data_IF_564813613546
#
_entry.id   IF_564813613546
#
_cell.length_a   1.000
_cell.length_b   1.000
_cell.length_c   1.000
_cell.angle_alpha   90.00
_cell.angle_beta   90.00
_cell.angle_gamma   90.00
#
_symmetry.space_group_name_H-M   'P 1'
#
loop_
_entity.id
_entity.type
_entity.pdbx_description
1 polymer ?
#
# COMPACT_ATOMS: atom_id res chain seq x y z
N UNK A 1 -18.94 36.92 16.42
CA UNK A 1 -18.21 36.21 15.34
C UNK A 1 -18.89 34.48 15.27
N UNK A 2 -19.60 34.00 14.54
CA UNK A 2 -19.25 32.81 14.92
C UNK A 2 -17.95 32.16 14.30
N UNK A 3 -17.63 30.91 15.72
CA UNK A 3 -16.67 29.71 15.75
C UNK A 3 -16.30 29.78 14.03
N UNK A 4 -15.09 29.73 13.99
CA UNK A 4 -14.32 29.23 12.74
C UNK A 4 -14.12 28.13 12.65
N UNK A 5 -15.40 26.85 12.08
CA UNK A 5 -15.35 25.54 12.51
C UNK A 5 -13.89 25.16 11.21
N UNK A 6 -13.09 24.84 12.23
CA UNK A 6 -11.84 23.83 11.40
C UNK A 6 -12.23 22.72 10.74
N UNK A 7 -11.96 22.47 9.65
CA UNK A 7 -11.95 21.50 8.88
C UNK A 7 -11.83 20.05 9.81
N UNK A 8 -13.04 18.75 9.41
CA UNK A 8 -12.57 18.04 10.28
C UNK A 8 -11.42 17.02 9.64
N UNK A 9 -10.97 16.44 10.86
CA UNK A 9 -9.53 15.51 10.10
C UNK A 9 -9.73 14.28 9.05
N UNK A 10 -9.33 13.90 8.30
CA UNK A 10 -9.23 12.77 7.54
C UNK A 10 -8.07 12.18 8.02
N UNK A 11 -7.88 10.90 8.36
CA UNK A 11 -7.11 9.83 8.74
C UNK A 11 -6.86 9.28 7.41
N UNK A 12 -6.55 9.56 6.53
CA UNK A 12 -6.20 8.64 4.93
C UNK A 12 -5.60 7.65 5.19
N UNK A 13 -5.20 7.28 6.18
CA UNK A 13 -3.99 5.99 6.34
C UNK A 13 -4.90 5.03 6.78
N UNK A 14 -5.98 5.71 7.28
CA UNK A 14 -6.98 4.50 8.28
C UNK A 14 -7.88 3.98 7.52
N UNK A 15 -8.59 4.77 6.71
CA UNK A 15 -9.03 5.00 5.44
C UNK A 15 -8.94 3.86 3.99
N UNK A 16 -7.15 3.71 3.87
CA UNK A 16 -6.83 3.48 3.01
C UNK A 16 -6.98 1.63 3.61
N UNK A 17 -6.12 1.65 4.64
CA UNK A 17 -5.58 0.21 5.71
C UNK A 17 -7.31 -0.31 5.94
N UNK A 18 -8.14 0.06 6.29
CA UNK A 18 -9.63 -0.41 6.38
C UNK A 18 -10.27 -1.08 4.98
N UNK A 19 -9.95 -0.24 3.17
CA UNK A 19 -10.16 -0.75 1.88
C UNK A 19 -9.13 -1.94 2.08
N UNK A 20 -7.96 -1.86 2.30
CA UNK A 20 -7.14 -2.66 1.69
C UNK A 20 -7.72 -4.27 2.98
N UNK A 21 -7.98 -4.08 4.16
CA UNK A 21 -8.28 -5.22 5.16
C UNK A 21 -9.76 -5.58 4.33
N UNK A 22 -10.51 -5.10 4.46
CA UNK A 22 -11.64 -5.27 3.63
C UNK A 22 -11.57 -6.39 2.18
N UNK A 23 -10.47 -5.99 1.42
CA UNK A 23 -9.97 -6.43 0.61
C UNK A 23 -9.62 -7.95 0.54
N UNK A 24 -8.88 -8.23 1.49
CA UNK A 24 -7.87 -9.09 1.80
C UNK A 24 -8.91 -10.48 2.74
N UNK A 25 -9.94 -9.97 3.29
CA UNK A 25 -10.94 -10.77 3.99
C UNK A 25 -12.00 -11.34 2.61
N UNK A 26 -12.57 -10.81 1.72
CA UNK A 26 -13.56 -11.09 0.72
C UNK A 26 -12.75 -11.13 -0.17
N UNK A 27 -11.65 -11.06 -1.06
CA UNK A 27 -10.74 -11.50 -2.22
C UNK A 27 -10.04 -12.82 -1.79
N UNK A 28 -10.65 -13.90 -2.15
CA UNK A 28 -9.73 -15.20 -1.63
C UNK A 28 -8.20 -15.60 -2.25
N UNK A 29 -7.90 -14.70 -3.36
CA UNK A 29 -6.82 -14.82 -3.73
C UNK A 29 -5.56 -13.66 -2.52
N UNK A 30 -6.21 -13.04 -1.97
CA UNK A 30 -5.51 -12.21 -0.97
C UNK A 30 -5.74 -12.30 0.11
N UNK A 31 -6.78 -13.47 0.45
CA UNK A 31 -6.88 -14.24 2.20
C UNK A 31 -5.38 -14.59 2.81
N UNK A 32 -4.47 -14.56 2.64
CA UNK A 32 -3.19 -14.64 2.91
C UNK A 32 -2.62 -13.44 3.96
N UNK A 33 -3.03 -12.48 3.55
CA UNK A 33 -2.66 -11.08 3.64
C UNK A 33 -3.14 -10.82 5.58
N UNK A 34 -2.51 -10.71 6.02
CA UNK A 34 -2.96 -9.97 7.70
C UNK A 34 -2.19 -8.82 7.89
N UNK A 35 -3.37 -8.03 7.19
CA UNK A 35 -3.18 -6.65 7.31
C UNK A 35 -2.70 -5.92 8.71
N UNK A 36 -3.19 -6.48 9.75
CA UNK A 36 -2.01 -6.13 11.21
C UNK A 36 -0.27 -6.48 10.99
N UNK A 37 -0.05 -7.12 10.44
CA UNK A 37 1.69 -6.50 9.94
C UNK A 37 1.96 -5.73 8.43
N UNK A 38 0.60 -5.48 8.56
CA UNK A 38 1.01 -4.49 7.14
C UNK A 38 1.14 -3.04 7.45
N UNK A 39 1.99 -1.56 7.41
CA UNK A 39 1.60 -0.82 7.56
C UNK A 39 1.26 0.37 6.85
N UNK A 40 0.48 0.90 6.47
CA UNK A 40 -0.27 1.82 5.42
C UNK A 40 0.55 3.59 6.00
N UNK A 41 0.96 3.80 5.43
CA UNK A 41 1.44 5.56 4.82
C UNK A 41 1.23 6.20 3.81
N UNK A 42 0.95 7.21 3.52
CA UNK A 42 1.18 8.39 2.63
C UNK A 42 2.14 8.93 2.63
N UNK A 43 2.85 9.50 0.98
CA UNK A 43 4.18 10.30 1.53
C UNK A 43 3.55 11.49 -0.04
N UNK A 44 3.86 12.90 0.56
CA UNK A 44 2.94 13.69 -0.22
C UNK A 44 4.34 14.22 -1.52
N UNK A 45 3.36 14.45 -2.72
CA UNK A 45 4.35 14.40 -3.80
C UNK A 45 4.63 16.04 -3.92
N UNK A 46 5.21 16.28 -4.75
CA UNK A 46 5.85 17.98 -4.87
C UNK A 46 4.73 18.36 -6.16
N UNK A 47 4.89 17.47 -6.99
CA UNK A 47 3.77 18.29 -8.25
C UNK A 47 2.84 16.84 -8.52
N UNK A 48 2.35 17.60 -9.19
CA UNK A 48 0.88 16.79 -10.13
C UNK A 48 1.81 16.15 -11.39
N UNK A 49 2.30 15.45 -11.76
CA UNK A 49 2.67 15.02 -12.46
C UNK A 49 2.11 13.36 -12.77
N UNK A 50 1.79 13.29 -14.09
CA UNK A 50 1.27 11.79 -13.89
C UNK A 50 2.67 10.50 -13.82
N UNK A 51 3.68 11.27 -14.07
CA UNK A 51 4.88 10.29 -14.17
C UNK A 51 5.19 9.75 -12.85
N UNK A 52 5.76 8.74 -12.14
CA UNK A 52 6.22 8.53 -11.05
C UNK A 52 5.08 7.29 -10.15
N UNK A 53 5.29 7.23 -9.06
CA UNK A 53 4.53 6.19 -8.30
C UNK A 53 3.11 6.32 -7.58
N UNK A 54 2.23 6.10 -7.71
CA UNK A 54 0.83 5.77 -7.14
C UNK A 54 0.97 5.65 -5.82
N UNK A 55 1.75 4.35 -5.85
CA UNK A 55 1.65 3.86 -4.61
C UNK A 55 3.04 2.57 -4.13
N UNK A 56 3.35 2.22 -3.59
CA UNK A 56 4.50 1.19 -3.74
C UNK A 56 4.30 0.31 -2.65
N UNK A 57 4.50 -1.21 -2.34
CA UNK A 57 4.42 -1.62 -1.46
C UNK A 57 6.58 -2.17 -1.39
N UNK A 58 6.31 -2.01 0.09
CA UNK A 58 8.09 -2.30 0.58
C UNK A 58 8.18 -3.13 1.42
N UNK A 59 8.86 -4.19 0.74
CA UNK A 59 9.21 -5.56 1.65
C UNK A 59 10.01 -5.02 3.05
N UNK A 60 10.02 -5.60 4.07
CA UNK A 60 10.41 -5.86 5.16
C UNK A 60 11.27 -6.61 5.67
N UNK A 61 11.91 -7.49 4.68
CA UNK A 61 12.34 -8.98 4.89
C UNK A 61 13.00 -8.84 4.12
N UNK A 62 14.38 -9.65 3.81
CA UNK A 62 15.08 -9.87 2.28
C UNK A 62 14.87 -11.01 1.88
N UNK A 63 14.91 -11.72 0.87
CA UNK A 63 14.67 -12.74 0.11
C UNK A 63 14.53 -14.33 0.74
N UNK A 64 12.94 -14.46 0.43
CA UNK A 64 13.00 -15.95 1.01
C UNK A 64 12.11 -15.76 2.74
N UNK A 65 12.11 -14.24 3.19
CA UNK A 65 11.59 -13.85 4.41
C UNK A 65 12.59 -13.68 5.47
N UNK A 66 14.61 -13.61 4.93
CA UNK A 66 15.31 -13.50 5.77
C UNK A 66 15.43 -12.19 6.82
N UNK A 67 15.71 -12.16 7.75
CA UNK A 67 15.47 -11.02 8.63
C UNK A 67 17.10 -10.39 8.23
N UNK A 68 18.15 -10.97 7.91
CA UNK A 68 19.48 -10.32 7.53
C UNK A 68 19.83 -10.65 6.30
N UNK A 69 20.83 -9.95 5.51
CA UNK A 69 21.62 -10.09 4.77
C UNK A 69 22.90 -10.28 4.43
N UNK A 70 24.06 -10.52 3.49
CA UNK A 70 25.68 -9.93 3.61
C UNK A 70 25.62 -9.28 2.51
N UNK A 71 26.11 -7.70 2.87
CA UNK A 71 26.00 -7.27 1.55
C UNK A 71 27.80 -6.68 1.79
N UNK A 72 28.20 -7.03 0.69
CA UNK A 72 29.91 -6.19 0.46
C UNK A 72 30.32 -6.42 1.96
N UNK A 73 30.42 -7.67 1.96
CA UNK A 73 30.96 -8.69 3.08
C UNK A 73 30.67 -8.34 4.93
N UNK A 74 29.71 -7.54 4.83
CA UNK A 74 29.16 -7.19 6.44
C UNK A 74 27.30 -7.94 6.10
N UNK A 75 27.03 -8.11 7.45
CA UNK A 75 25.64 -8.60 7.72
C UNK A 75 24.98 -7.17 8.08
N UNK A 76 23.40 -7.15 7.22
CA UNK A 76 22.54 -5.63 7.17
C UNK A 76 21.40 -6.75 7.68
N UNK A 77 20.81 -5.62 8.27
CA UNK A 77 19.29 -5.52 8.36
C UNK A 77 18.58 -4.48 7.74
N UNK A 78 17.12 -4.34 7.66
CA UNK A 78 16.23 -3.92 7.21
C UNK A 78 15.66 -3.12 8.31
N UNK A 79 15.51 -1.70 8.41
CA UNK A 79 14.78 -0.66 9.32
C UNK A 79 13.57 -1.09 9.93
N UNK A 80 13.56 -1.72 11.07
CA UNK A 80 12.42 -2.26 11.98
C UNK A 80 11.00 -1.18 11.97
N UNK A 81 10.10 -1.14 11.51
CA UNK A 81 8.84 -0.47 11.58
C UNK A 81 8.06 -1.30 12.56
N UNK A 82 7.59 -0.65 13.77
CA UNK A 82 6.45 -1.11 14.10
C UNK A 82 5.01 -1.34 13.81
N UNK A 83 4.70 -2.42 13.73
CA UNK A 83 3.29 -2.73 13.91
C UNK A 83 2.05 -1.72 14.47
N UNK A 84 0.67 -2.46 14.27
CA UNK A 84 -0.35 -1.68 15.67
C UNK A 84 -0.03 -2.35 17.13
N UNK A 85 0.68 -3.67 17.01
CA UNK A 85 1.13 -4.56 17.83
C UNK A 85 1.79 -4.40 18.68
N UNK A 86 2.76 -3.56 17.95
CA UNK A 86 4.37 -3.12 18.69
C UNK A 86 5.25 -4.52 18.19
N UNK A 87 4.78 -4.82 17.29
CA UNK A 87 5.91 -6.36 16.57
C UNK A 87 6.13 -5.71 15.37
N UNK A 88 7.32 -6.24 14.78
CA UNK A 88 8.11 -5.78 13.46
C UNK A 88 6.81 -6.15 12.38
N UNK A 89 6.26 -5.03 11.49
CA UNK A 89 5.92 -5.46 10.58
C UNK A 89 6.27 -6.33 9.06
N UNK A 90 5.81 -6.66 8.29
CA UNK A 90 6.63 -7.46 7.56
C UNK A 90 6.58 -6.13 6.16
N UNK A 91 5.63 -5.83 5.70
CA UNK A 91 5.62 -5.16 4.79
C UNK A 91 4.91 -3.30 5.17
N UNK A 92 5.46 -2.53 4.11
CA UNK A 92 5.18 -0.96 4.08
C UNK A 92 4.53 -0.65 2.75
N UNK A 93 3.44 -0.19 2.90
CA UNK A 93 2.26 0.29 2.01
C UNK A 93 2.41 1.45 1.53
N UNK A 94 3.00 2.47 1.17
CA UNK A 94 2.83 3.96 0.70
C UNK A 94 1.98 4.48 -0.06
N UNK A 95 0.99 5.19 -0.04
CA UNK A 95 0.14 6.15 -1.31
C UNK A 95 0.94 7.09 -1.52
N UNK A 96 1.00 7.71 -2.62
CA UNK A 96 1.78 9.02 -3.19
C UNK A 96 0.61 10.41 -3.45
N UNK A 97 -0.10 11.08 -2.33
CA UNK A 97 -0.73 12.34 -2.18
C UNK A 97 0.15 13.26 -2.79
N UNK A 98 -1.00 14.30 -3.78
CA UNK A 98 -2.14 13.82 -4.50
C UNK A 98 -2.38 13.07 -5.89
N UNK A 99 -0.61 12.40 -6.05
CA UNK A 99 -0.47 11.87 -7.52
C UNK A 99 -1.46 10.33 -7.44
N UNK A 100 -2.11 9.86 -6.22
CA UNK A 100 -2.87 9.17 -6.53
C UNK A 100 -4.33 8.92 -6.98
N UNK A 101 -4.49 9.91 -6.64
CA UNK A 101 -5.77 10.77 -7.19
C UNK A 101 -5.94 10.83 -8.53
N UNK A 102 -4.82 11.20 -9.41
CA UNK A 102 -4.84 11.86 -11.13
C UNK A 102 -5.43 10.35 -11.74
N UNK A 103 -5.69 9.19 -11.04
CA UNK A 103 -6.12 8.07 -11.60
C UNK A 103 -7.75 8.17 -11.29
N UNK A 104 -8.39 7.50 -11.80
CA UNK A 104 -10.08 7.67 -12.04
C UNK A 104 -10.27 6.20 -11.06
N UNK A 105 -11.31 5.94 -10.51
CA UNK A 105 -11.71 5.28 -9.39
C UNK A 105 -11.27 3.55 -9.84
N UNK A 106 -11.60 2.98 -10.63
CA UNK A 106 -11.19 1.65 -11.15
C UNK A 106 -9.57 1.41 -10.98
N UNK A 107 -8.63 2.41 -11.36
CA UNK A 107 -7.51 2.67 -11.85
C UNK A 107 -6.71 2.96 -10.26
N UNK A 108 -7.68 3.62 -9.19
CA UNK A 108 -7.04 3.55 -7.86
C UNK A 108 -7.43 2.27 -6.75
N UNK A 109 -8.37 1.40 -7.56
CA UNK A 109 -8.95 0.17 -7.37
C UNK A 109 -7.75 -1.09 -7.49
N UNK A 110 -7.51 -0.75 -8.37
CA UNK A 110 -6.29 -1.73 -9.36
C UNK A 110 -5.18 -0.97 -8.83
N UNK A 111 -4.79 -0.02 -8.65
CA UNK A 111 -3.71 0.04 -7.83
C UNK A 111 -3.25 -0.53 -6.45
N UNK A 112 -4.09 -0.21 -5.70
CA UNK A 112 -4.21 -0.93 -4.26
C UNK A 112 -4.26 -2.34 -4.53
N UNK A 113 -4.71 -3.19 -5.53
CA UNK A 113 -4.43 -4.87 -5.32
C UNK A 113 -3.21 -4.86 -6.46
N UNK A 114 -2.73 -4.19 -6.73
CA UNK A 114 -1.74 -4.23 -7.57
C UNK A 114 -0.46 -4.16 -6.68
N UNK A 115 -0.51 -3.51 -5.73
CA UNK A 115 0.37 -3.40 -4.36
C UNK A 115 0.10 -4.30 -3.04
N UNK A 116 -1.16 -5.01 -3.02
CA UNK A 116 -1.17 -6.06 -2.43
C UNK A 116 -0.80 -7.53 -2.86
N UNK A 117 -1.04 -7.64 -4.31
CA UNK A 117 -0.29 -8.83 -5.02
C UNK A 117 1.05 -8.72 -5.04
N UNK A 118 1.77 -8.05 -5.08
CA UNK A 118 3.19 -7.84 -4.91
C UNK A 118 3.66 -8.61 -3.51
N UNK A 119 2.86 -9.21 -2.30
CA UNK A 119 2.84 -9.70 -1.38
C UNK A 119 3.28 -10.90 -1.60
N UNK A 120 3.90 -11.64 -1.02
CA UNK A 120 4.50 -13.51 -1.21
C UNK A 120 3.08 -14.26 -0.55
N UNK A 121 2.59 -15.27 -1.28
CA UNK A 121 1.81 -15.73 -1.13
C UNK A 121 2.12 -16.71 0.80
N UNK A 122 3.76 -16.85 0.86
CA UNK A 122 3.80 -17.42 2.16
C UNK A 122 3.52 -16.19 3.14
N UNK A 123 3.75 -14.95 3.06
CA UNK A 123 3.33 -13.80 3.96
C UNK A 123 4.61 -13.28 4.77
N UNK A 124 5.72 -14.23 4.30
CA UNK A 124 7.07 -13.85 5.07
C UNK A 124 7.85 -12.52 5.21
N UNK A 125 7.26 -11.59 4.51
CA UNK A 125 8.22 -10.41 4.40
C UNK A 125 8.61 -10.15 2.84
N UNK A 126 8.99 -11.14 2.38
CA UNK A 126 9.38 -11.29 1.13
C UNK A 126 8.41 -10.38 -0.16
N UNK A 127 8.82 -10.26 -0.96
CA UNK A 127 7.52 -10.09 -2.06
C UNK A 127 7.20 -11.42 -3.11
N UNK A 128 6.09 -11.40 -3.66
CA UNK A 128 6.20 -12.72 -4.87
C UNK A 128 6.51 -12.62 -6.12
N UNK A 129 7.15 -14.40 -5.82
CA UNK A 129 7.93 -13.83 -7.18
C UNK A 129 7.52 -14.56 -8.19
N UNK A 130 7.82 -14.13 -9.32
CA UNK A 130 6.83 -14.71 -10.56
C UNK A 130 8.14 -15.42 -11.14
N UNK A 131 7.91 -16.13 -12.11
CA UNK A 131 8.79 -16.99 -13.06
C UNK A 131 9.14 -15.85 -14.01
N UNK A 132 10.74 -16.13 -14.37
CA UNK A 132 10.86 -14.70 -15.85
C UNK A 132 12.41 -13.92 -14.84
N UNK A 133 12.53 -13.21 -16.23
CA UNK A 133 14.00 -12.41 -16.00
C UNK A 133 13.52 -11.09 -15.00
N UNK A 134 12.58 -10.77 -15.21
CA UNK A 134 11.94 -9.76 -14.05
C UNK A 134 11.19 -10.56 -12.98
N UNK A 135 11.05 -10.85 -11.88
CA UNK A 135 10.40 -11.50 -10.65
C UNK A 135 9.56 -10.56 -10.32
N UNK A 136 9.83 -9.69 -10.51
CA UNK A 136 8.53 -8.67 -9.56
C UNK A 136 6.74 -8.41 -10.46
N UNK A 137 6.71 -8.89 -11.62
CA UNK A 137 6.19 -8.48 -12.84
C UNK A 137 5.79 -9.81 -13.62
N UNK A 138 6.49 -10.62 -13.11
CA UNK A 138 6.57 -11.22 -14.61
C UNK A 138 7.08 -11.11 -16.03
N UNK A 139 6.99 -12.02 -17.05
CA UNK A 139 7.53 -11.28 -18.24
C UNK A 139 6.78 -9.91 -18.99
N UNK A 140 5.78 -9.60 -17.89
CA UNK A 140 4.76 -9.02 -18.42
C UNK A 140 3.93 -7.86 -17.53
N UNK A 141 4.49 -6.99 -17.68
CA UNK A 141 3.21 -5.69 -16.13
C UNK A 141 1.93 -5.87 -16.84
N UNK A 142 2.29 -6.39 -18.13
CA UNK A 142 0.28 -6.21 -18.69
C UNK A 142 -0.21 -7.11 -18.06
N UNK A 143 -0.19 -8.35 -17.85
CA UNK A 143 -0.58 -9.48 -17.21
C UNK A 143 -0.83 -9.11 -15.60
N UNK A 144 0.09 -8.85 -15.11
CA UNK A 144 0.19 -8.48 -13.28
C UNK A 144 -1.09 -7.53 -13.29
N UNK A 145 -1.10 -6.38 -14.11
CA UNK A 145 -2.23 -5.06 -14.53
C UNK A 145 -3.39 -5.97 -14.14
N UNK A 146 -3.24 -6.85 -15.01
CA UNK A 146 -4.92 -7.49 -15.64
C UNK A 146 -5.44 -8.50 -14.56
N UNK A 147 -4.66 -8.99 -13.93
CA UNK A 147 -4.73 -9.52 -12.42
C UNK A 147 -5.18 -9.14 -11.85
N UNK A 148 -4.62 -7.76 -11.31
CA UNK A 148 -4.76 -7.09 -10.17
C UNK A 148 -6.59 -5.90 -10.56
N UNK A 149 -6.45 -6.02 -11.58
CA UNK A 149 -7.80 -5.42 -12.31
C UNK A 149 -9.05 -6.97 -12.03
N UNK A 150 -8.79 -7.53 -12.02
CA UNK A 150 -9.80 -8.87 -11.93
C UNK A 150 -10.03 -8.87 -10.80
N UNK A 151 -9.16 -9.13 -9.56
CA UNK A 151 -9.04 -8.76 -8.43
C UNK A 151 -10.03 -7.84 -7.80
N UNK A 152 -9.82 -6.36 -8.31
CA UNK A 152 -10.42 -5.55 -7.84
C UNK A 152 -12.03 -5.33 -7.95
N UNK A 153 -12.26 -6.55 -9.02
CA UNK A 153 -13.64 -6.04 -9.82
C UNK A 153 -14.15 -7.13 -8.87
N UNK A 154 -13.40 -8.16 -8.64
CA UNK A 154 -14.18 -9.51 -7.74
C UNK A 154 -14.54 -8.55 -6.07
N UNK A 155 -13.91 -7.92 -5.93
CA UNK A 155 -13.81 -7.14 -4.40
C UNK A 155 -15.18 -6.44 -4.81
N UNK A 156 -15.53 -5.64 -5.61
CA UNK A 156 -16.31 -4.67 -6.05
C UNK A 156 -17.91 -5.37 -6.31
N UNK A 157 -17.62 -6.93 -6.19
CA UNK A 157 -18.21 -8.17 -6.56
C UNK A 157 -18.99 -8.31 -5.24
N UNK A 158 -18.17 -7.95 -4.19
CA UNK A 158 -18.85 -8.84 -3.35
C UNK A 158 -19.96 -7.20 -2.07
N UNK A 159 -20.38 -6.85 -2.97
CA UNK A 159 -20.96 -5.66 -2.40
C UNK A 159 -20.37 -4.69 -1.20
N UNK A 160 -19.05 -4.55 -1.03
CA UNK A 160 -18.49 -3.71 0.17
C UNK A 160 -19.45 -2.41 0.41
N UNK A 161 -19.20 -2.22 1.20
CA UNK A 161 -20.11 -0.45 2.26
C UNK A 161 -19.35 0.09 1.45
N UNK A 162 -20.17 1.12 0.59
CA UNK A 162 -19.84 2.25 -0.19
C UNK A 162 -18.98 3.39 0.98
N UNK A 163 -19.76 3.73 2.32
CA UNK A 163 -18.76 4.50 3.11
C UNK A 163 -16.85 4.10 2.99
N UNK A 164 -16.93 2.66 3.08
CA UNK A 164 -15.85 2.17 3.02
C UNK A 164 -14.42 3.07 1.71
N UNK A 165 -14.91 2.77 0.76
CA UNK A 165 -14.61 3.92 -0.66
C UNK A 165 -15.00 4.97 -1.18
N UNK A 166 -15.91 5.68 -0.31
CA UNK A 166 -16.33 6.67 -1.00
C UNK A 166 -15.26 7.55 -1.24
N UNK A 167 -14.32 8.06 -0.43
CA UNK A 167 -12.72 8.32 -0.62
C UNK A 167 -12.53 8.08 -1.65
N UNK A 168 -12.18 7.19 -1.99
CA UNK A 168 -11.75 6.83 -2.79
C UNK A 168 -12.36 7.27 -4.64
N UNK A 169 -13.67 7.86 -4.28
CA UNK A 169 -14.27 8.27 -5.65
C UNK A 169 -14.26 9.19 -5.67
N UNK A 170 -13.61 10.55 -4.89
CA UNK A 170 -13.93 11.86 -5.00
C UNK A 170 -12.45 12.42 -5.69
N UNK A 171 -12.35 13.36 -6.01
CA UNK A 171 -11.00 13.94 -5.84
C UNK A 171 -10.50 14.30 -5.13
N UNK A 172 -8.70 14.59 -5.23
CA UNK A 172 -8.19 14.95 -4.20
C UNK A 172 -8.50 16.49 -3.80
N UNK A 173 -8.89 17.74 -4.77
CA UNK A 173 -9.28 18.62 -4.43
C UNK A 173 -10.40 18.95 -3.58
N UNK A 174 -11.96 18.04 -3.83
CA UNK A 174 -13.05 17.74 -2.69
C UNK A 174 -12.42 17.18 -1.64
N UNK A 175 -11.71 16.16 -1.18
CA UNK A 175 -11.30 16.15 -0.46
C UNK A 175 -10.48 17.20 0.85
N UNK A 176 -9.51 17.80 0.44
CA UNK A 176 -9.02 18.84 1.12
C UNK A 176 -10.08 20.12 0.99
N UNK A 177 -11.14 20.37 0.50
CA UNK A 177 -11.86 21.35 0.80
C UNK A 177 -12.88 20.83 1.93
N UNK A 178 -12.88 19.64 1.76
CA UNK A 178 -14.13 19.00 3.29
C UNK A 178 -13.12 18.68 4.19
N UNK A 179 -11.96 18.21 4.18
CA UNK A 179 -10.74 17.25 5.20
C UNK A 179 -9.71 18.35 5.95
N UNK A 180 -9.43 18.42 6.68
CA UNK A 180 -7.68 18.46 7.08
C UNK A 180 -6.89 16.79 6.92
N UNK A 181 -6.64 16.43 5.65
CA UNK A 181 -6.18 14.82 5.41
C UNK A 181 -4.60 14.92 6.35
N UNK A 182 -4.69 13.75 7.13
CA UNK A 182 -3.79 13.74 8.25
C UNK A 182 -3.49 11.92 7.93
N UNK A 183 -2.84 11.50 8.76
CA UNK A 183 -2.42 9.95 8.58
C UNK A 183 -0.96 9.86 9.08
N UNK A 184 -0.39 8.39 8.55
CA UNK A 184 1.19 8.10 9.16
C UNK A 184 1.87 8.53 8.04
N UNK A 185 3.30 8.73 8.09
CA UNK A 185 4.38 9.12 7.04
C UNK A 185 5.84 8.34 7.21
N UNK A 186 5.60 7.46 6.20
CA UNK A 186 6.83 6.95 6.47
C UNK A 186 7.75 6.96 5.56
N UNK A 187 9.33 7.17 5.70
CA UNK A 187 9.93 7.41 4.84
C UNK A 187 10.76 5.86 3.93
N UNK A 188 11.69 5.96 3.53
CA UNK A 188 12.36 4.49 2.90
C UNK A 188 12.92 3.77 3.84
N UNK A 189 12.33 2.74 4.16
CA UNK A 189 13.14 2.11 5.19
C UNK A 189 15.20 1.68 5.04
N UNK A 190 15.72 2.18 5.82
CA UNK A 190 17.05 1.92 5.79
C UNK A 190 17.75 0.49 6.09
N UNK A 191 18.63 0.46 5.08
CA UNK A 191 19.90 -0.65 5.10
C UNK A 191 20.86 -0.73 6.38
N UNK A 192 20.51 -1.40 7.64
CA UNK A 192 21.44 -1.25 8.72
C UNK A 192 22.64 -1.79 8.89
N UNK A 193 23.73 -1.67 8.84
CA UNK A 193 25.13 -2.55 9.28
C UNK A 193 24.66 -3.14 10.68
N UNK A 194 25.07 -3.99 10.80
CA UNK A 194 25.33 -4.71 12.16
C UNK A 194 26.86 -4.47 12.46
N UNK A 195 27.31 -4.56 13.89
CA UNK A 195 28.57 -4.64 13.99
C UNK A 195 28.97 -5.57 13.95
#
# INVERSE_FOLDING_TARGET
MPPSSSLPKLNITDYFAAVCRDMTLKVPALNHIDMNRVVVGFCQTRNNSRYGMYASLTPLRFPNGERTSIRRGRQVVIQKIPDATGADALYLLNFYLPRFYLNDFPERLRTIVHELWHISPKFNGDIRRLPGRCYAHSGSQKNFDAVAAQLAQAWLATNPDPRLYSFLQCSFQTLIQNYVITGQKYGRPKIITLP
#
